data_IF_473618625818
#
_entry.id   IF_473618625818
#
_cell.length_a   1.000
_cell.length_b   1.000
_cell.length_c   1.000
_cell.angle_alpha   90.00
_cell.angle_beta   90.00
_cell.angle_gamma   90.00
#
_symmetry.space_group_name_H-M   'P 1'
#
loop_
_entity.id
_entity.type
_entity.pdbx_description
1 polymer ?
#
# COMPACT_ATOMS: atom_id res chain seq x y z
N UNK A 1 -26.01 -1.94 39.47
CA UNK A 1 -27.22 -3.47 39.34
C UNK A 1 -26.00 -4.58 40.18
N UNK A 2 -26.30 -4.99 40.85
CA UNK A 2 -25.95 -6.44 41.39
C UNK A 2 -25.72 -7.50 40.25
N UNK A 3 -24.67 -7.91 40.63
CA UNK A 3 -24.35 -9.15 39.63
C UNK A 3 -25.13 -10.35 40.02
N UNK A 4 -25.88 -11.18 39.37
CA UNK A 4 -26.54 -12.14 39.07
C UNK A 4 -25.94 -13.25 38.43
N UNK A 5 -25.13 -14.43 39.39
CA UNK A 5 -24.62 -15.16 38.75
C UNK A 5 -25.66 -16.36 38.03
N UNK A 6 -24.54 -16.89 37.08
CA UNK A 6 -25.22 -17.85 35.95
C UNK A 6 -26.24 -18.89 35.92
N UNK A 7 -26.13 -19.62 37.66
CA UNK A 7 -26.62 -20.45 37.84
C UNK A 7 -27.82 -20.26 38.75
N UNK A 8 -27.67 -18.61 38.93
CA UNK A 8 -29.58 -18.10 39.66
C UNK A 8 -30.10 -17.56 38.31
N UNK A 9 -29.93 -17.66 37.24
CA UNK A 9 -30.86 -17.75 35.99
C UNK A 9 -31.53 -18.90 35.45
N UNK A 10 -33.00 -19.20 34.91
CA UNK A 10 -33.31 -19.39 34.58
C UNK A 10 -32.69 -20.53 33.35
N UNK A 11 -32.55 -21.89 33.53
CA UNK A 11 -31.62 -22.68 32.47
C UNK A 11 -32.26 -22.68 30.85
N UNK A 12 -33.52 -22.05 30.84
CA UNK A 12 -34.01 -22.05 29.39
C UNK A 12 -33.38 -20.74 28.76
N UNK A 13 -33.50 -19.99 29.49
CA UNK A 13 -32.86 -18.26 28.94
C UNK A 13 -31.29 -18.74 28.84
N UNK A 14 -30.59 -19.29 29.61
CA UNK A 14 -29.19 -19.20 29.29
C UNK A 14 -28.66 -20.40 28.57
N UNK A 15 -29.63 -21.50 28.38
CA UNK A 15 -29.40 -21.64 27.25
C UNK A 15 -29.66 -21.38 25.37
N UNK A 16 -30.67 -20.57 25.39
CA UNK A 16 -31.33 -19.36 24.70
C UNK A 16 -30.16 -18.55 24.31
N UNK A 17 -29.53 -17.49 25.18
CA UNK A 17 -28.27 -16.92 25.07
C UNK A 17 -26.85 -17.59 24.85
N UNK A 18 -27.14 -18.85 25.52
CA UNK A 18 -25.62 -19.52 24.48
C UNK A 18 -25.45 -19.75 22.98
N UNK A 19 -26.90 -20.16 22.64
CA UNK A 19 -27.26 -20.42 22.15
C UNK A 19 -27.07 -19.67 20.40
N UNK A 20 -27.93 -18.22 20.86
CA UNK A 20 -27.93 -16.91 20.23
C UNK A 20 -26.10 -16.50 20.14
N UNK A 21 -25.71 -16.64 20.87
CA UNK A 21 -24.37 -16.57 21.17
C UNK A 21 -23.38 -17.22 19.92
N UNK A 22 -23.54 -17.93 20.20
CA UNK A 22 -22.93 -19.39 19.17
C UNK A 22 -23.03 -19.06 17.35
N UNK A 23 -24.69 -18.92 17.62
CA UNK A 23 -24.78 -18.34 16.28
C UNK A 23 -24.28 -17.51 15.50
N UNK A 24 -24.07 -15.84 16.64
CA UNK A 24 -23.56 -15.22 15.89
C UNK A 24 -22.30 -15.23 15.71
N UNK A 25 -21.56 -15.56 16.50
CA UNK A 25 -19.81 -16.09 16.40
C UNK A 25 -19.94 -16.56 15.44
N UNK A 26 -20.56 -17.69 14.85
CA UNK A 26 -20.60 -19.16 14.00
C UNK A 26 -20.20 -18.22 12.54
N UNK A 27 -21.64 -17.15 12.53
CA UNK A 27 -21.54 -16.57 11.15
C UNK A 27 -21.11 -15.12 11.16
N UNK A 28 -20.13 -14.21 11.97
CA UNK A 28 -19.67 -13.36 11.87
C UNK A 28 -18.97 -12.79 10.63
N UNK A 29 -19.62 -11.79 9.38
CA UNK A 29 -19.19 -11.39 8.42
C UNK A 29 -18.51 -10.07 8.29
N UNK A 30 -17.32 -10.58 8.14
CA UNK A 30 -16.56 -8.83 7.84
C UNK A 30 -17.29 -7.93 7.83
N UNK A 31 -16.89 -7.00 7.74
CA UNK A 31 -17.79 -5.58 7.20
C UNK A 31 -16.79 -5.25 6.06
N UNK A 32 -17.56 -4.38 5.03
CA UNK A 32 -16.54 -3.82 3.69
C UNK A 32 -17.01 -2.60 3.33
N UNK A 33 -16.49 -2.06 2.46
CA UNK A 33 -16.15 -1.10 1.90
C UNK A 33 -16.31 -1.09 0.54
N UNK A 34 -17.23 -1.46 -0.41
CA UNK A 34 -17.86 -2.08 -1.60
C UNK A 34 -16.86 -3.45 -1.58
N UNK A 35 -15.57 -3.65 -2.19
CA UNK A 35 -15.09 -5.45 -1.75
C UNK A 35 -13.90 -5.39 -1.21
N UNK A 36 -13.31 -4.16 -0.40
CA UNK A 36 -12.62 -3.93 0.48
C UNK A 36 -13.19 -4.38 1.91
N UNK A 37 -12.10 -5.09 2.55
CA UNK A 37 -12.37 -5.09 4.11
C UNK A 37 -12.30 -3.63 4.57
N UNK A 38 -13.58 -3.81 5.69
CA UNK A 38 -13.30 -2.49 6.76
C UNK A 38 -12.20 -2.96 7.62
N UNK A 39 -11.01 -2.23 7.81
CA UNK A 39 -10.36 -2.47 8.86
C UNK A 39 -10.46 -0.85 9.94
N UNK A 40 -9.55 -1.03 11.19
CA UNK A 40 -9.85 -0.10 12.15
C UNK A 40 -9.78 1.23 12.38
N UNK A 41 -8.89 1.67 11.46
CA UNK A 41 -8.81 2.59 10.84
C UNK A 41 -9.95 3.40 9.92
N UNK A 42 -10.54 2.79 8.67
CA UNK A 42 -11.87 3.05 8.15
C UNK A 42 -13.24 3.14 8.98
N UNK A 43 -12.61 1.86 9.80
CA UNK A 43 -14.05 2.17 10.59
C UNK A 43 -14.04 3.61 11.82
N UNK A 44 -12.86 3.71 11.98
CA UNK A 44 -13.09 4.94 13.38
C UNK A 44 -13.13 6.17 12.12
N UNK A 45 -12.75 6.21 10.82
CA UNK A 45 -12.83 7.53 10.21
C UNK A 45 -14.48 7.68 9.61
N UNK A 46 -15.19 6.33 9.25
CA UNK A 46 -16.56 6.41 9.14
C UNK A 46 -17.51 6.68 10.11
N UNK A 47 -17.29 6.26 11.49
CA UNK A 47 -17.68 6.64 12.72
C UNK A 47 -17.97 8.35 13.18
N UNK A 48 -16.59 8.53 12.84
CA UNK A 48 -16.20 10.53 13.17
C UNK A 48 -17.15 11.03 11.83
N UNK A 49 -17.04 10.80 10.44
CA UNK A 49 -18.04 11.25 9.68
C UNK A 49 -19.50 11.10 10.20
N UNK A 50 -19.95 10.19 10.07
CA UNK A 50 -21.39 10.19 10.21
C UNK A 50 -21.62 10.82 11.73
N UNK A 51 -20.62 10.60 13.01
CA UNK A 51 -21.25 11.50 14.55
C UNK A 51 -20.86 13.28 13.73
N UNK A 52 -19.97 13.57 12.91
CA UNK A 52 -19.61 14.99 12.78
C UNK A 52 -21.01 15.66 11.96
N UNK A 53 -21.74 15.10 10.82
CA UNK A 53 -22.85 14.80 10.13
C UNK A 53 -23.80 14.91 11.11
N UNK A 54 -23.96 13.96 12.55
CA UNK A 54 -25.55 14.15 12.89
C UNK A 54 -25.37 15.45 13.50
N UNK A 55 -24.57 15.88 13.94
CA UNK A 55 -23.83 17.43 14.80
C UNK A 55 -23.49 18.83 14.22
N UNK A 56 -23.63 18.52 12.46
CA UNK A 56 -23.64 19.67 11.73
C UNK A 56 -25.51 20.73 11.32
N UNK A 57 -25.58 21.75 12.24
CA UNK A 57 -26.36 22.69 11.89
C UNK A 57 -26.81 22.96 10.70
N UNK A 58 -26.06 22.59 9.66
CA UNK A 58 -26.23 23.42 8.45
C UNK A 58 -26.32 21.77 8.07
N UNK A 59 -27.70 21.94 7.41
CA UNK A 59 -28.83 20.65 6.83
C UNK A 59 -28.85 19.07 7.80
N UNK A 60 -30.21 18.67 7.50
CA UNK A 60 -30.67 17.47 8.23
C UNK A 60 -30.29 16.71 7.14
N UNK A 61 -29.05 16.93 6.26
CA UNK A 61 -29.17 16.03 4.92
C UNK A 61 -28.98 14.86 5.27
N UNK A 62 -29.72 13.37 4.85
CA UNK A 62 -29.67 12.59 4.53
C UNK A 62 -28.35 11.88 4.64
N UNK A 63 -27.73 11.15 5.56
CA UNK A 63 -26.67 10.47 6.10
C UNK A 63 -26.63 9.80 4.35
N UNK A 64 -25.89 10.05 3.53
CA UNK A 64 -25.64 9.33 2.50
C UNK A 64 -24.39 8.47 2.45
N UNK A 65 -24.79 6.98 3.15
CA UNK A 65 -23.71 5.60 2.98
C UNK A 65 -22.66 5.80 1.72
N UNK A 66 -23.05 6.06 0.43
CA UNK A 66 -21.73 6.21 -0.90
C UNK A 66 -21.19 7.61 -0.21
N UNK A 67 -21.64 8.93 -0.29
CA UNK A 67 -20.43 9.97 0.21
C UNK A 67 -19.42 9.57 1.53
N UNK A 68 -20.02 8.73 2.48
CA UNK A 68 -19.11 8.83 3.40
C UNK A 68 -17.97 6.93 3.08
N UNK A 69 -18.48 6.93 2.39
CA UNK A 69 -17.11 5.46 2.07
C UNK A 69 -16.37 6.40 1.23
N UNK A 70 -16.95 7.30 0.15
CA UNK A 70 -15.71 7.98 -0.55
C UNK A 70 -14.37 8.98 0.33
N UNK A 71 -15.78 9.44 1.73
CA UNK A 71 -14.33 9.91 2.08
C UNK A 71 -13.57 9.37 3.30
N UNK A 72 -13.95 8.29 3.59
CA UNK A 72 -13.33 7.34 4.31
C UNK A 72 -12.03 6.47 3.27
N UNK A 73 -12.14 6.18 2.06
CA UNK A 73 -10.94 5.81 0.94
C UNK A 73 -10.28 6.59 0.54
N UNK A 74 -10.27 8.30 0.59
CA UNK A 74 -10.03 9.42 0.67
C UNK A 74 -8.84 9.61 2.16
N UNK A 75 -9.64 9.00 2.86
CA UNK A 75 -8.83 9.23 4.21
C UNK A 75 -7.64 8.32 4.55
N UNK A 76 -8.19 7.10 4.03
CA UNK A 76 -7.14 5.73 3.83
C UNK A 76 -6.17 5.92 3.34
N UNK A 77 -6.34 6.38 1.90
CA UNK A 77 -5.62 6.56 1.23
C UNK A 77 -4.01 7.20 1.11
N UNK A 78 -4.39 8.36 1.98
CA UNK A 78 -3.84 9.88 1.65
C UNK A 78 -2.88 9.02 3.37
N UNK A 79 -3.72 8.87 4.10
CA UNK A 79 -3.11 8.14 5.54
C UNK A 79 -1.86 7.03 4.87
N UNK A 80 -2.17 6.40 4.60
CA UNK A 80 -1.23 5.16 3.70
C UNK A 80 -0.69 5.99 2.72
N UNK A 81 -0.44 6.59 2.51
CA UNK A 81 0.49 7.43 1.06
C UNK A 81 1.48 8.39 1.89
N UNK A 82 1.30 9.14 3.35
CA UNK A 82 2.30 9.67 3.79
C UNK A 82 3.07 8.77 5.12
N UNK A 83 2.39 7.68 5.15
CA UNK A 83 2.98 6.35 5.96
C UNK A 83 4.33 5.51 5.02
N UNK A 84 3.54 5.43 3.93
CA UNK A 84 4.48 4.99 2.51
C UNK A 84 6.13 5.65 2.11
N UNK A 85 5.98 7.50 1.98
CA UNK A 85 6.95 8.03 2.36
C UNK A 85 7.49 8.59 3.52
N UNK A 86 7.27 8.77 4.40
CA UNK A 86 7.68 8.85 5.78
C UNK A 86 8.44 7.42 6.07
N UNK A 87 8.32 6.29 5.56
CA UNK A 87 8.98 4.87 5.81
C UNK A 87 10.20 4.80 5.16
N UNK A 88 9.94 5.40 3.27
CA UNK A 88 11.01 5.52 2.29
C UNK A 88 11.83 6.45 2.84
N UNK A 89 11.61 8.03 3.42
CA UNK A 89 12.42 9.16 3.15
C UNK A 89 13.01 8.43 5.08
N UNK A 90 12.79 7.83 5.68
CA UNK A 90 13.66 7.41 7.29
C UNK A 90 14.78 6.35 6.36
N UNK A 91 14.05 5.33 5.61
CA UNK A 91 15.37 4.44 5.31
C UNK A 91 16.51 4.70 4.66
N UNK A 92 16.05 5.88 3.71
CA UNK A 92 17.00 6.71 2.56
C UNK A 92 18.14 7.23 3.60
N UNK A 93 17.09 8.07 4.54
CA UNK A 93 18.47 9.04 5.44
C UNK A 93 18.88 8.36 6.26
N UNK A 94 18.55 6.95 7.10
CA UNK A 94 19.18 6.10 7.89
C UNK A 94 20.29 5.62 7.08
N UNK A 95 20.40 5.39 5.92
CA UNK A 95 21.47 4.76 4.79
C UNK A 95 22.26 5.73 4.56
N UNK A 96 21.75 6.88 4.30
CA UNK A 96 23.19 8.17 3.90
C UNK A 96 23.59 8.50 4.93
N UNK A 97 23.31 8.74 6.45
CA UNK A 97 23.49 9.52 7.13
C UNK A 97 24.53 8.08 7.88
N UNK A 98 24.83 7.19 7.53
CA UNK A 98 25.76 6.19 8.02
C UNK A 98 27.12 6.25 7.42
N UNK A 99 28.24 6.48 8.59
CA UNK A 99 29.47 7.27 8.00
C UNK A 99 30.53 6.12 7.53
N UNK A 100 30.39 6.79 6.25
CA UNK A 100 31.56 6.10 4.90
C UNK A 100 30.29 5.39 3.58
N UNK A 101 29.15 5.62 3.76
CA UNK A 101 28.39 4.91 2.65
C UNK A 101 27.94 6.04 1.64
N UNK A 102 28.56 7.35 1.41
CA UNK A 102 28.53 8.25 0.52
C UNK A 102 30.40 8.15 -0.01
N UNK A 103 30.28 8.67 -1.39
CA UNK A 103 29.37 8.26 -2.28
C UNK A 103 29.15 6.70 -2.37
N UNK A 104 27.91 5.86 -3.03
CA UNK A 104 27.40 4.88 -3.32
C UNK A 104 27.50 4.97 -4.62
N UNK A 105 28.20 3.75 -5.34
CA UNK A 105 27.92 3.48 -7.04
C UNK A 105 26.38 3.06 -7.56
N UNK A 106 26.33 3.75 -8.36
CA UNK A 106 24.67 4.18 -8.93
C UNK A 106 24.39 2.27 -8.82
N UNK A 107 24.63 1.43 -9.36
CA UNK A 107 24.20 0.16 -9.25
C UNK A 107 23.57 -0.47 -7.88
N UNK A 108 24.37 -0.03 -6.81
CA UNK A 108 23.76 -0.41 -5.38
C UNK A 108 22.64 0.73 -5.03
N UNK A 109 23.34 1.91 -5.57
CA UNK A 109 22.31 3.25 -5.06
C UNK A 109 20.78 3.20 -5.29
N UNK A 110 20.63 2.65 -6.84
CA UNK A 110 19.41 1.95 -7.47
C UNK A 110 18.64 0.84 -7.01
N UNK A 111 19.72 -0.45 -6.54
CA UNK A 111 19.17 -1.58 -5.42
C UNK A 111 18.51 -0.89 -4.76
N UNK A 112 19.35 -0.33 -3.11
CA UNK A 112 18.76 -0.03 -2.66
C UNK A 112 17.27 0.96 -2.26
N UNK A 113 17.02 1.44 -3.35
CA UNK A 113 15.59 2.39 -3.75
C UNK A 113 15.00 1.48 -4.12
N UNK A 114 15.37 0.81 -4.98
CA UNK A 114 14.09 -0.20 -5.43
C UNK A 114 13.76 -1.44 -4.23
N UNK A 115 14.79 -1.67 -3.71
CA UNK A 115 14.41 -2.18 -2.07
C UNK A 115 13.29 -1.53 -0.96
N UNK A 116 13.75 -0.60 -0.81
CA UNK A 116 12.62 0.73 0.30
C UNK A 116 11.33 0.92 -0.97
N UNK A 117 11.59 0.98 -2.05
CA UNK A 117 10.15 1.36 -2.90
C UNK A 117 9.66 0.04 -2.91
N UNK A 118 9.67 -0.97 -3.01
CA UNK A 118 9.20 -2.44 -3.15
C UNK A 118 8.58 -2.43 -1.87
N UNK A 119 8.98 -2.32 -0.81
CA UNK A 119 8.56 -2.39 0.84
C UNK A 119 7.31 -1.61 1.04
N UNK A 120 7.76 -0.16 0.82
CA UNK A 120 6.58 0.57 0.78
C UNK A 120 5.29 0.35 -0.02
N UNK A 121 5.47 0.03 -1.36
CA UNK A 121 4.29 -0.62 -2.47
C UNK A 121 3.54 -2.32 -2.09
N UNK A 122 4.15 -2.76 -1.23
CA UNK A 122 3.45 -3.79 -0.43
C UNK A 122 2.78 -3.14 0.58
N UNK A 123 3.39 -2.18 1.83
CA UNK A 123 2.65 -1.71 2.60
C UNK A 123 1.19 -1.09 2.37
N UNK A 124 1.75 -0.12 0.72
CA UNK A 124 0.49 0.58 0.49
C UNK A 124 -0.73 -0.35 0.16
N UNK A 125 -0.58 -1.36 -0.62
CA UNK A 125 -1.69 -2.39 -1.32
C UNK A 125 -2.34 -2.97 -0.13
N UNK A 126 -1.65 -3.31 0.45
CA UNK A 126 -2.29 -3.87 2.51
C UNK A 126 -2.82 -2.92 2.60
N UNK A 127 -2.91 -1.81 2.47
CA UNK A 127 -4.10 -0.83 3.43
C UNK A 127 -4.88 -0.15 2.50
N UNK A 128 -4.13 0.04 1.22
CA UNK A 128 -5.43 1.03 0.41
C UNK A 128 -6.76 0.25 0.29
N UNK A 129 -8.14 0.78 0.26
CA UNK A 129 -9.24 0.48 0.08
C UNK A 129 -9.75 1.57 -1.12
N UNK A 130 -10.90 0.43 -1.87
CA UNK A 130 -11.74 1.35 -3.14
C UNK A 130 -12.28 0.65 -4.35
N UNK A 131 -12.35 1.20 -5.21
CA UNK A 131 -12.44 0.62 -5.81
C UNK A 131 -11.10 0.52 -6.94
N UNK A 132 -10.61 -0.30 -7.94
CA UNK A 132 -9.73 -0.72 -8.71
C UNK A 132 -9.16 1.17 -9.61
N UNK A 133 -9.90 1.38 -10.06
CA UNK A 133 -9.46 3.44 -10.55
C UNK A 133 -8.85 3.83 -9.39
N UNK A 134 -9.71 3.86 -8.37
CA UNK A 134 -9.57 4.89 -7.20
C UNK A 134 -8.06 4.13 -6.67
N UNK A 135 -7.47 2.98 -6.50
CA UNK A 135 -6.65 2.80 -6.27
C UNK A 135 -5.62 2.81 -6.94
N UNK A 136 -5.72 2.98 -8.55
CA UNK A 136 -5.01 3.08 -9.47
C UNK A 136 -4.71 4.81 -9.30
N UNK A 137 -5.64 6.11 -9.22
CA UNK A 137 -5.72 7.28 -9.13
C UNK A 137 -4.12 7.28 -7.75
N UNK A 138 -4.39 6.64 -6.59
CA UNK A 138 -3.92 6.81 -5.21
C UNK A 138 -2.36 6.12 -6.21
N UNK A 139 -2.01 5.50 -6.35
CA UNK A 139 -0.84 4.68 -6.77
C UNK A 139 0.40 5.53 -7.60
N UNK A 140 -0.49 6.46 -8.73
CA UNK A 140 -0.04 7.38 -9.34
C UNK A 140 0.42 8.37 -7.98
N UNK A 141 -0.27 8.93 -7.48
CA UNK A 141 -0.28 10.22 -6.12
C UNK A 141 1.08 9.65 -5.43
N UNK A 142 1.67 8.40 -5.20
CA UNK A 142 2.26 7.34 -4.55
C UNK A 142 3.47 7.96 -4.92
N UNK A 143 3.86 7.03 -6.51
CA UNK A 143 4.38 6.95 -7.35
C UNK A 143 5.47 8.73 -7.45
N UNK A 144 4.31 9.37 -7.79
CA UNK A 144 4.92 10.76 -7.92
C UNK A 144 5.94 11.76 -6.93
N UNK A 145 5.46 10.95 -6.10
CA UNK A 145 5.70 11.65 -4.13
C UNK A 145 6.70 11.19 -4.15
N UNK A 146 6.83 9.69 -4.30
CA UNK A 146 8.46 8.90 -3.85
C UNK A 146 9.63 9.47 -4.88
N UNK A 147 8.87 9.35 -6.31
CA UNK A 147 9.98 10.38 -7.45
C UNK A 147 10.48 11.52 -7.02
N UNK A 148 10.00 12.39 -6.54
CA UNK A 148 10.26 13.83 -6.00
C UNK A 148 11.28 13.41 -4.75
N UNK A 149 10.55 12.42 -3.87
CA UNK A 149 12.00 12.38 -2.90
C UNK A 149 13.12 11.51 -3.01
N UNK A 150 13.19 10.94 -4.25
CA UNK A 150 14.41 10.39 -4.92
C UNK A 150 14.43 11.16 -5.35
N UNK A 151 14.29 12.07 -6.47
CA UNK A 151 15.49 13.30 -6.97
C UNK A 151 16.20 13.52 -6.10
N UNK A 152 16.03 14.08 -4.84
CA UNK A 152 16.87 15.16 -3.40
C UNK A 152 17.96 13.73 -3.16
N UNK A 153 17.54 12.37 -2.90
CA UNK A 153 18.80 11.60 -2.55
C UNK A 153 19.81 11.31 -4.12
N UNK A 154 19.31 11.01 -5.09
CA UNK A 154 19.83 10.86 -6.80
C UNK A 154 20.84 12.47 -6.16
N UNK A 155 20.22 13.68 -6.35
CA UNK A 155 21.12 14.94 -6.17
C UNK A 155 22.56 14.81 -5.48
N UNK A 156 22.16 14.34 -4.28
CA UNK A 156 23.32 14.17 -3.03
C UNK A 156 24.13 13.26 -3.16
N UNK A 157 23.53 11.81 -3.72
CA UNK A 157 24.50 10.73 -4.28
C UNK A 157 25.76 11.60 -5.36
N UNK A 158 24.76 12.02 -6.31
CA UNK A 158 26.00 12.36 -7.86
C UNK A 158 26.35 13.76 -7.77
N UNK A 159 25.99 14.45 -6.33
CA UNK A 159 27.27 15.31 -5.54
C UNK A 159 28.52 14.53 -5.27
N UNK A 160 28.68 13.47 -4.19
CA UNK A 160 29.56 13.25 -3.31
C UNK A 160 30.61 12.16 -4.54
N UNK A 161 29.46 11.76 -5.44
CA UNK A 161 30.66 10.86 -6.93
C UNK A 161 31.12 11.73 -7.45
N UNK A 162 30.85 13.04 -7.56
CA UNK A 162 31.61 14.10 -8.10
C UNK A 162 32.56 14.83 -7.61
N UNK A 163 32.56 15.01 -6.23
CA UNK A 163 33.13 15.41 -5.32
C UNK A 163 34.76 14.79 -5.20
N UNK A 164 34.10 12.95 -5.21
CA UNK A 164 35.04 12.29 -5.01
C UNK A 164 36.08 11.65 -6.23
N UNK A 165 35.61 11.79 -7.55
CA UNK A 165 36.32 11.98 -8.13
C UNK A 165 37.21 12.82 -9.28
N UNK A 166 36.57 14.17 -8.31
CA UNK A 166 37.44 14.89 -9.07
C UNK A 166 38.48 15.30 -8.03
N UNK A 167 38.56 15.13 -7.13
CA UNK A 167 39.93 14.88 -5.82
C UNK A 167 40.72 14.09 -6.47
N UNK A 168 40.13 13.03 -7.06
CA UNK A 168 41.17 12.05 -7.40
C UNK A 168 41.85 12.64 -9.04
N UNK A 169 41.15 13.19 -10.13
CA UNK A 169 41.47 13.69 -10.85
C UNK A 169 42.79 14.49 -10.94
N UNK A 170 42.02 15.46 -9.45
CA UNK A 170 43.06 16.57 -9.37
C UNK A 170 43.97 16.07 -9.05
N UNK A 171 44.60 15.12 -8.27
CA UNK A 171 45.93 14.57 -7.75
C UNK A 171 46.50 14.41 -8.39
N UNK A 172 45.74 13.10 -9.65
CA UNK A 172 46.53 12.39 -10.55
C UNK A 172 46.89 13.57 -11.67
N UNK A 173 46.34 14.95 -12.03
CA UNK A 173 46.36 15.59 -12.69
C UNK A 173 48.04 16.20 -12.27
N UNK A 174 48.38 16.70 -11.24
CA UNK A 174 48.94 17.01 -10.48
C UNK A 174 50.52 16.15 -10.79
N UNK A 175 50.05 14.97 -10.18
CA UNK A 175 51.11 14.07 -10.15
C UNK A 175 52.02 14.03 -11.60
N UNK A 176 50.99 13.63 -12.94
CA UNK A 176 51.25 13.52 -14.41
C UNK A 176 51.69 14.39 -15.11
N UNK A 177 50.83 15.75 -14.88
CA UNK A 177 51.27 16.52 -16.21
C UNK A 177 51.65 17.84 -15.17
N UNK A 178 50.78 18.82 -14.11
CA UNK A 178 51.47 19.64 -13.47
C UNK A 178 52.91 20.39 -13.02
N UNK A 179 53.39 19.22 -13.00
CA UNK A 179 54.82 19.36 -11.89
C UNK A 179 55.66 18.66 -13.04
N UNK A 180 55.27 18.50 -14.18
CA UNK A 180 56.55 17.91 -14.83
C UNK A 180 56.64 18.55 -16.30
N UNK A 181 57.74 19.07 -16.74
CA UNK A 181 58.20 19.11 -17.32
C UNK A 181 58.33 18.28 -18.39
N UNK A 182 57.97 18.65 -20.16
CA UNK A 182 57.61 17.41 -20.94
C UNK A 182 58.79 18.09 -22.30
N UNK A 183 59.78 17.12 -22.26
CA UNK A 183 60.84 17.06 -23.47
C UNK A 183 60.21 17.06 -25.04
N UNK A 184 59.11 17.06 -25.25
CA UNK A 184 58.31 16.76 -26.77
C UNK A 184 56.86 16.49 -26.39
N UNK A 185 56.65 16.17 -27.76
CA UNK A 185 54.89 16.08 -27.55
C UNK A 185 54.63 14.28 -27.55
N UNK A 186 55.43 13.28 -27.62
CA UNK A 186 55.26 12.18 -27.70
C UNK A 186 54.97 11.98 -25.72
N UNK A 187 55.83 12.31 -25.04
CA UNK A 187 56.13 12.07 -23.63
C UNK A 187 54.85 13.02 -23.03
N UNK A 188 54.63 13.98 -23.26
CA UNK A 188 53.20 14.66 -23.01
C UNK A 188 51.94 13.85 -22.90
N UNK A 189 51.77 13.24 -24.51
CA UNK A 189 50.79 12.00 -24.85
C UNK A 189 50.64 11.02 -24.08
N UNK A 190 52.05 10.30 -23.67
CA UNK A 190 52.43 9.09 -22.79
C UNK A 190 52.05 9.47 -21.61
N UNK A 191 51.90 10.54 -20.95
CA UNK A 191 51.27 11.24 -19.50
C UNK A 191 49.78 11.73 -19.41
N UNK A 192 49.45 12.12 -20.47
CA UNK A 192 48.00 11.86 -20.95
C UNK A 192 47.27 10.61 -20.54
N UNK A 193 48.10 9.86 -21.11
CA UNK A 193 47.22 8.48 -21.44
C UNK A 193 47.27 7.64 -19.82
N UNK A 194 48.74 8.05 -18.71
CA UNK A 194 48.91 7.28 -17.69
C UNK A 194 47.43 8.07 -16.67
N UNK A 195 47.47 9.19 -17.15
CA UNK A 195 46.92 9.98 -16.25
C UNK A 195 45.00 9.49 -16.50
N UNK A 196 44.69 9.13 -17.68
CA UNK A 196 43.54 8.81 -18.24
C UNK A 196 43.51 6.81 -17.24
N UNK A 197 44.55 6.43 -18.00
CA UNK A 197 44.15 4.99 -17.46
C UNK A 197 44.30 4.94 -15.67
N UNK A 198 45.17 5.76 -14.94
CA UNK A 198 44.93 6.06 -13.18
C UNK A 198 43.22 6.40 -12.74
N UNK A 199 42.54 7.30 -13.62
CA UNK A 199 41.35 7.68 -13.52
C UNK A 199 40.76 6.86 -13.63
N UNK A 200 40.92 5.98 -14.59
CA UNK A 200 39.90 4.63 -15.08
C UNK A 200 39.88 3.60 -13.82
N UNK A 201 40.93 3.40 -13.16
CA UNK A 201 41.37 2.22 -12.15
C UNK A 201 41.30 3.05 -10.59
N UNK A 202 41.01 4.49 -10.47
CA UNK A 202 41.06 5.10 -9.22
C UNK A 202 39.50 5.64 -8.97
N UNK A 203 39.02 5.83 -9.89
CA UNK A 203 37.50 6.57 -9.74
C UNK A 203 36.71 5.57 -9.55
N UNK A 204 35.57 5.95 -8.91
CA UNK A 204 34.25 5.24 -8.56
C UNK A 204 33.71 5.31 -10.47
N UNK A 205 33.40 4.18 -10.96
CA UNK A 205 33.14 4.14 -12.09
C UNK A 205 31.30 4.90 -11.91
N UNK A 206 31.03 5.97 -12.24
CA UNK A 206 29.87 6.57 -13.28
C UNK A 206 29.67 7.25 -14.24
N UNK A 207 28.72 8.12 -14.32
CA UNK A 207 28.53 8.92 -14.80
C UNK A 207 29.16 10.31 -15.10
N UNK A 208 29.55 10.65 -13.41
CA UNK A 208 30.07 11.55 -12.56
C UNK A 208 31.63 11.78 -13.42
N UNK A 209 32.20 10.37 -13.01
CA UNK A 209 33.71 10.20 -13.69
C UNK A 209 34.01 10.18 -15.04
N UNK A 210 33.29 9.83 -15.96
CA UNK A 210 32.99 10.36 -17.39
C UNK A 210 32.90 11.86 -17.33
N UNK A 211 31.82 12.61 -16.95
CA UNK A 211 31.75 14.25 -17.18
C UNK A 211 33.23 14.77 -16.67
N UNK A 212 34.08 14.06 -15.65
CA UNK A 212 35.09 14.80 -14.93
C UNK A 212 36.38 14.96 -16.27
N UNK A 213 36.36 13.82 -16.83
CA UNK A 213 37.43 13.36 -17.89
C UNK A 213 36.95 14.16 -18.70
N UNK A 214 35.69 14.09 -19.20
CA UNK A 214 35.41 14.79 -20.04
C UNK A 214 35.75 16.46 -20.05
N UNK A 215 35.33 17.04 -19.06
CA UNK A 215 36.01 18.84 -18.65
C UNK A 215 37.24 18.81 -18.44
N UNK A 216 37.82 17.59 -18.09
CA UNK A 216 39.58 17.90 -18.50
C UNK A 216 39.82 18.08 -19.69
N UNK A 217 39.62 17.11 -20.16
CA UNK A 217 39.65 17.21 -21.94
C UNK A 217 39.47 18.82 -22.59
N UNK A 218 38.37 18.89 -21.74
CA UNK A 218 37.91 20.64 -22.53
C UNK A 218 38.95 21.62 -22.26
N UNK A 219 38.85 21.42 -21.12
CA UNK A 219 39.92 22.73 -20.16
C UNK A 219 41.09 22.98 -20.27
N UNK A 220 41.66 21.57 -19.30
CA UNK A 220 43.07 21.38 -18.70
C UNK A 220 44.15 21.01 -19.87
N UNK A 221 43.21 20.21 -21.14
CA UNK A 221 44.05 19.59 -21.77
C UNK A 221 44.32 20.60 -23.09
N UNK A 222 43.25 20.97 -23.55
CA UNK A 222 43.83 22.32 -24.53
C UNK A 222 44.82 23.34 -23.95
N UNK A 223 44.61 24.02 -23.13
CA UNK A 223 45.35 24.99 -22.02
C UNK A 223 46.60 24.36 -22.21
N UNK A 224 46.83 23.16 -21.68
CA UNK A 224 48.65 22.13 -21.28
C UNK A 224 48.80 21.90 -22.95
N UNK A 225 48.32 21.23 -24.13
CA UNK A 225 49.06 21.02 -24.96
C UNK A 225 49.05 22.74 -26.12
N UNK A 226 48.33 23.93 -25.94
CA UNK A 226 48.56 25.35 -26.65
C UNK A 226 50.22 25.60 -25.72
N UNK A 227 50.47 25.60 -24.18
CA UNK A 227 51.51 25.64 -24.07
C UNK A 227 52.54 24.98 -24.52
N UNK A 228 52.47 23.96 -24.71
CA UNK A 228 53.58 23.43 -25.40
C UNK A 228 53.51 23.17 -26.61
N UNK A 229 52.76 23.90 -27.52
CA UNK A 229 52.65 23.72 -28.98
C UNK A 229 52.58 25.27 -29.45
N UNK A 230 52.91 26.46 -28.45
CA UNK A 230 53.71 27.71 -29.07
C UNK A 230 55.38 27.44 -29.30
N UNK A 231 56.08 26.36 -29.13
CA UNK A 231 56.83 25.62 -30.14
C UNK A 231 57.20 24.92 -31.32
N UNK A 232 55.66 25.31 -32.38
CA UNK A 232 55.33 24.11 -33.63
C UNK A 232 54.17 23.92 -34.04
N UNK A 233 53.37 24.83 -34.99
CA UNK A 233 51.99 25.06 -35.42
C UNK A 233 51.27 24.15 -35.66
N UNK A 234 51.50 22.82 -36.71
CA UNK A 234 50.76 22.64 -37.43
C UNK A 234 50.39 20.61 -36.65
N UNK A 235 50.87 20.25 -35.50
CA UNK A 235 50.77 19.03 -35.09
C UNK A 235 49.86 19.51 -33.91
N UNK A 236 49.41 20.69 -33.52
CA UNK A 236 48.46 21.30 -32.54
C UNK A 236 47.02 20.48 -33.36
N UNK A 237 46.38 21.17 -34.34
CA UNK A 237 45.66 21.05 -35.05
C UNK A 237 44.62 20.06 -34.71
N UNK A 238 45.53 18.77 -35.17
CA UNK A 238 45.20 17.33 -35.54
C UNK A 238 44.89 16.75 -34.05
N UNK A 239 45.88 17.09 -32.90
CA UNK A 239 45.45 16.26 -31.43
C UNK A 239 44.06 17.37 -31.02
N UNK A 240 44.12 18.76 -31.35
CA UNK A 240 42.40 19.06 -30.29
C UNK A 240 41.27 18.59 -31.38
N UNK A 241 41.53 18.62 -32.56
CA UNK A 241 40.30 18.22 -33.61
C UNK A 241 40.05 16.32 -32.90
N UNK A 242 41.42 15.47 -32.41
CA UNK A 242 40.88 14.31 -31.61
C UNK A 242 40.34 14.31 -30.67
N UNK A 243 40.94 15.28 -29.71
CA UNK A 243 41.01 15.09 -28.37
C UNK A 243 39.24 15.96 -27.86
N UNK A 244 38.44 16.78 -28.67
CA UNK A 244 37.30 17.08 -29.02
C UNK A 244 36.27 16.25 -29.94
N UNK A 245 36.81 15.49 -30.46
CA UNK A 245 35.91 13.85 -30.73
C UNK A 245 35.68 13.31 -29.74
N UNK A 246 36.69 13.06 -28.96
CA UNK A 246 36.96 12.02 -27.91
C UNK A 246 36.06 12.55 -26.10
N UNK A 247 36.34 13.65 -26.21
CA UNK A 247 35.35 14.41 -25.50
C UNK A 247 33.67 14.17 -25.77
N UNK A 248 33.08 14.77 -26.43
CA UNK A 248 32.02 14.28 -27.40
C UNK A 248 31.60 12.77 -27.07
N UNK A 249 32.32 12.18 -27.77
CA UNK A 249 32.08 10.56 -27.29
C UNK A 249 31.72 10.13 -25.71
N UNK A 250 32.72 10.67 -24.85
CA UNK A 250 32.87 10.46 -23.42
C UNK A 250 31.03 11.38 -23.05
N UNK A 251 31.01 12.17 -23.33
CA UNK A 251 29.96 12.89 -22.90
C UNK A 251 28.17 12.24 -23.35
N UNK A 252 28.43 11.28 -24.47
CA UNK A 252 27.58 10.69 -24.98
C UNK A 252 27.53 9.57 -24.62
N UNK A 253 28.47 8.66 -24.17
CA UNK A 253 28.42 7.71 -23.29
C UNK A 253 28.20 8.00 -22.07
N UNK A 254 28.36 9.14 -21.18
CA UNK A 254 27.80 9.11 -19.68
C UNK A 254 26.49 9.37 -19.51
N UNK A 255 25.82 9.75 -20.93
CA UNK A 255 24.56 10.24 -21.00
C UNK A 255 23.66 9.04 -21.44
N UNK A 256 24.33 8.30 -22.57
CA UNK A 256 23.99 6.56 -22.79
C UNK A 256 23.39 5.82 -21.10
N UNK A 257 24.47 6.22 -19.92
CA UNK A 257 24.59 5.43 -19.21
C UNK A 257 23.76 5.75 -18.29
N UNK A 258 23.69 6.47 -18.04
CA UNK A 258 21.97 7.68 -17.54
C UNK A 258 21.08 7.21 -17.59
N UNK A 259 20.84 6.88 -19.05
CA UNK A 259 19.15 6.93 -19.29
C UNK A 259 18.74 5.20 -19.32
N UNK A 260 20.20 4.23 -19.49
CA UNK A 260 20.15 3.14 -19.04
C UNK A 260 19.90 2.70 -17.60
N UNK A 261 20.22 3.17 -16.70
CA UNK A 261 20.31 2.88 -15.29
C UNK A 261 18.48 3.53 -14.89
N UNK A 262 18.43 4.74 -15.72
CA UNK A 262 16.76 5.15 -15.11
C UNK A 262 15.97 4.08 -16.06
N UNK A 263 16.18 3.77 -17.31
CA UNK A 263 15.14 2.79 -17.79
C UNK A 263 14.99 1.04 -17.13
N UNK A 264 16.47 1.00 -16.79
CA UNK A 264 16.27 -0.41 -15.86
C UNK A 264 15.77 -0.01 -14.36
N UNK A 265 15.78 0.69 -13.76
CA UNK A 265 15.03 1.05 -12.50
C UNK A 265 13.60 0.94 -12.83
N UNK A 266 13.12 1.91 -13.80
CA UNK A 266 11.72 2.04 -14.26
C UNK A 266 10.96 0.64 -14.42
N UNK A 267 12.01 -0.33 -15.20
CA UNK A 267 11.70 -1.84 -15.66
C UNK A 267 11.07 -2.47 -14.22
N UNK A 268 11.93 -2.40 -13.02
CA UNK A 268 11.78 -3.32 -12.19
C UNK A 268 10.80 -2.82 -11.37
N UNK A 269 10.68 -1.68 -10.90
CA UNK A 269 9.14 -0.70 -10.29
C UNK A 269 8.02 -1.02 -10.91
N UNK A 270 7.69 -1.44 -12.44
CA UNK A 270 6.73 -1.73 -13.38
C UNK A 270 6.67 -3.15 -12.89
N UNK A 271 7.28 -4.00 -12.77
CA UNK A 271 7.13 -5.63 -12.88
C UNK A 271 6.45 -5.49 -11.13
N UNK A 272 6.95 -5.08 -10.17
CA UNK A 272 6.27 -5.04 -8.99
C UNK A 272 5.26 -4.60 -8.91
N UNK A 273 5.03 -3.37 -9.48
CA UNK A 273 3.77 -2.66 -9.02
C UNK A 273 2.44 -3.61 -9.75
N UNK A 274 2.96 -4.24 -10.81
CA UNK A 274 2.16 -5.00 -11.67
C UNK A 274 1.57 -6.32 -10.72
N UNK A 275 2.99 -6.93 -10.13
CA UNK A 275 2.64 -7.92 -9.19
C UNK A 275 1.55 -7.39 -8.10
N UNK A 276 1.79 -6.65 -7.35
CA UNK A 276 1.44 -6.17 -6.43
C UNK A 276 -0.04 -5.28 -6.74
N UNK A 277 -0.17 -4.84 -8.34
CA UNK A 277 -1.90 -4.74 -8.35
C UNK A 277 -2.24 -5.97 -8.15
N UNK A 278 -1.58 -7.18 -9.44
CA UNK A 278 -2.60 -8.60 -9.65
C UNK A 278 -2.97 -9.35 -8.15
N UNK A 279 -2.26 -8.78 -6.97
CA UNK A 279 -2.50 -9.35 -5.90
C UNK A 279 -3.60 -9.15 -4.92
N UNK A 280 -3.38 -7.18 -5.60
CA UNK A 280 -4.72 -6.75 -4.52
C UNK A 280 -5.92 -7.10 -5.40
N UNK A 281 -6.23 -7.25 -6.78
CA UNK A 281 -7.17 -7.66 -7.15
C UNK A 281 -7.84 -9.07 -7.31
N UNK A 282 -7.09 -9.96 -6.80
CA UNK A 282 -7.27 -11.17 -6.18
C UNK A 282 -7.70 -11.31 -4.97
N UNK A 283 -7.08 -10.68 -3.93
CA UNK A 283 -7.90 -10.07 -2.53
C UNK A 283 -9.20 -9.57 -3.00
N UNK A 284 -9.71 -8.33 -3.65
CA UNK A 284 -10.55 -8.01 -4.49
C UNK A 284 -11.89 -8.83 -4.25
N UNK A 285 -11.65 -9.97 -5.43
CA UNK A 285 -12.00 -10.59 -6.11
C UNK A 285 -12.40 -11.83 -4.67
N UNK A 286 -11.28 -12.12 -4.05
CA UNK A 286 -12.26 -13.01 -2.67
C UNK A 286 -13.08 -12.40 -1.99
N UNK A 287 -12.68 -11.24 -1.69
CA UNK A 287 -13.79 -10.60 -0.62
C UNK A 287 -14.90 -10.78 -1.40
N UNK A 288 -15.55 -10.10 -2.49
CA UNK A 288 -16.30 -10.09 -3.67
C UNK A 288 -17.54 -11.57 -3.31
N UNK A 289 -16.75 -12.78 -3.49
CA UNK A 289 -16.71 -14.09 -3.58
C UNK A 289 -17.57 -14.53 -1.87
N UNK A 290 -16.72 -14.10 -1.38
CA UNK A 290 -17.19 -14.22 0.34
C UNK A 290 -18.17 -13.62 0.74
N UNK A 291 -18.70 -12.06 0.04
CA UNK A 291 -19.47 -11.29 0.17
C UNK A 291 -21.08 -12.06 -0.64
N UNK A 292 -20.97 -13.06 -1.18
CA UNK A 292 -21.76 -13.38 -1.88
C UNK A 292 -22.53 -14.53 -1.28
N UNK A 293 -21.46 -15.54 -0.96
CA UNK A 293 -21.51 -17.21 0.70
C UNK A 293 -22.41 -16.56 1.37
N UNK A 294 -21.96 -15.25 2.01
CA UNK A 294 -22.34 -14.78 3.76
C UNK A 294 -23.80 -14.46 3.12
N UNK A 295 -24.43 -13.84 2.08
CA UNK A 295 -25.35 -13.50 1.66
C UNK A 295 -26.35 -14.53 1.46
N UNK A 296 -26.23 -15.65 0.83
CA UNK A 296 -26.64 -16.54 0.46
C UNK A 296 -26.80 -17.83 1.92
N UNK A 297 -25.94 -17.80 2.59
CA UNK A 297 -25.90 -18.46 4.04
C UNK A 297 -27.43 -17.65 5.08
N UNK A 298 -27.13 -16.18 5.05
CA UNK A 298 -28.06 -15.22 5.93
C UNK A 298 -29.32 -15.57 5.07
N UNK A 299 -29.53 -16.07 3.82
CA UNK A 299 -30.98 -16.06 3.17
C UNK A 299 -31.41 -17.65 3.68
N UNK A 300 -30.72 -18.47 3.97
CA UNK A 300 -30.99 -19.90 3.75
C UNK A 300 -31.60 -19.90 5.61
N UNK A 301 -30.47 -19.52 6.47
CA UNK A 301 -30.64 -19.18 7.94
C UNK A 301 -32.26 -18.91 8.22
N UNK A 302 -32.50 -17.54 7.23
CA UNK A 302 -33.60 -16.87 7.17
C UNK A 302 -34.77 -17.78 7.07
N UNK A 303 -34.88 -18.68 6.13
CA UNK A 303 -35.62 -19.70 6.19
C UNK A 303 -36.53 -20.76 6.66
N UNK A 304 -34.74 -21.07 6.94
CA UNK A 304 -34.87 -22.37 8.75
C UNK A 304 -35.92 -21.60 9.74
N UNK A 305 -35.36 -20.36 10.40
CA UNK A 305 -36.47 -19.71 11.09
C UNK A 305 -37.87 -19.70 10.66
N UNK A 306 -37.97 -19.06 9.59
CA UNK A 306 -39.59 -18.79 9.18
C UNK A 306 -40.16 -20.43 9.23
N UNK A 307 -39.57 -21.40 8.58
CA UNK A 307 -39.97 -22.70 8.67
C UNK A 307 -40.23 -22.79 10.43
N UNK A 308 -39.34 -22.92 11.18
CA UNK A 308 -39.81 -23.28 12.75
C UNK A 308 -40.57 -22.39 13.52
N UNK A 309 -40.54 -21.22 12.88
CA UNK A 309 -41.82 -20.18 13.74
C UNK A 309 -43.08 -20.88 13.24
N UNK A 310 -42.99 -20.96 11.61
CA UNK A 310 -44.46 -21.55 11.30
C UNK A 310 -44.61 -23.15 12.52
N UNK A 311 -43.67 -23.77 12.39
CA UNK A 311 -44.53 -25.34 12.99
C UNK A 311 -44.46 -24.96 14.61
N UNK A 312 -44.35 -23.72 15.51
CA UNK A 312 -44.43 -23.09 16.36
C UNK A 312 -45.69 -22.77 16.17
N UNK A 313 -45.72 -22.02 15.72
CA UNK A 313 -47.45 -21.18 15.14
C UNK A 313 -48.86 -22.55 15.51
N UNK A 314 -48.26 -23.29 14.28
CA UNK A 314 -49.03 -24.61 14.04
C UNK A 314 -49.15 -25.03 15.22
N UNK A 315 -47.95 -25.83 16.17
CA UNK A 315 -48.12 -27.01 17.41
C UNK A 315 -48.85 -25.48 18.38
N UNK A 316 -48.97 -24.33 18.42
CA UNK A 316 -49.63 -23.34 19.28
C UNK A 316 -51.43 -23.85 19.10
N UNK A 317 -51.82 -23.35 17.54
CA UNK A 317 -52.96 -23.56 17.22
C UNK A 317 -53.60 -24.93 16.97
N UNK A 318 -53.22 -26.10 17.29
CA UNK A 318 -53.25 -27.38 17.19
C UNK A 318 -53.16 -27.47 18.90
N UNK A 319 -52.61 -27.35 20.14
CA UNK A 319 -52.81 -26.91 21.48
C UNK A 319 -53.98 -26.45 21.59
N UNK A 320 -54.30 -25.28 21.26
CA UNK A 320 -55.66 -24.45 21.57
C UNK A 320 -56.89 -25.13 21.33
N UNK A 321 -56.77 -26.00 19.87
CA UNK A 321 -57.67 -26.87 19.50
C UNK A 321 -58.32 -27.58 19.94
N UNK A 322 -57.20 -28.71 20.72
CA UNK A 322 -57.05 -29.68 21.66
C UNK A 322 -57.90 -28.98 23.48
N UNK A 323 -57.52 -28.08 23.91
CA UNK A 323 -57.84 -27.04 24.64
C UNK A 323 -59.77 -26.98 24.49
N UNK A 324 -60.14 -26.28 23.22
CA UNK A 324 -61.67 -25.90 22.64
C UNK A 324 -62.15 -27.39 22.97
N UNK A 325 -61.70 -28.43 22.10
CA UNK A 325 -62.69 -29.77 22.31
C UNK A 325 -62.70 -30.56 24.06
N UNK A 326 -61.89 -30.15 24.77
CA UNK A 326 -61.70 -30.58 25.60
C UNK A 326 -63.08 -29.77 26.79
N UNK A 327 -62.59 -28.60 26.30
CA UNK A 327 -63.50 -27.42 27.15
C UNK A 327 -65.27 -27.80 26.86
N UNK A 328 -65.44 -28.10 25.26
CA UNK A 328 -66.85 -28.39 24.55
C UNK A 328 -66.99 -29.73 25.44
N UNK A 329 -66.19 -30.77 25.87
CA UNK A 329 -66.67 -32.17 26.54
C UNK A 329 -67.24 -31.79 28.11
N UNK A 330 -66.26 -31.09 28.48
CA UNK A 330 -66.87 -30.64 29.75
C UNK A 330 -67.96 -29.92 29.96
N UNK A 331 -67.82 -28.97 28.89
CA UNK A 331 -69.76 -28.48 29.06
C UNK A 331 -71.05 -29.15 28.65
N UNK A 332 -70.26 -30.23 27.70
CA UNK A 332 -71.62 -31.41 27.32
C UNK A 332 -71.96 -32.33 29.00
N UNK A 333 -70.80 -32.91 29.55
CA UNK A 333 -71.34 -33.01 30.85
C UNK A 333 -71.63 -32.28 31.79
N UNK A 334 -71.48 -31.11 31.90
CA UNK A 334 -72.25 -30.39 33.25
C UNK A 334 -73.37 -30.18 32.34
N UNK A 335 -73.72 -30.11 31.27
CA UNK A 335 -75.57 -30.16 31.10
C UNK A 335 -75.90 -31.36 31.31
N UNK A 336 -75.47 -32.32 30.86
CA UNK A 336 -76.11 -33.64 31.48
C UNK A 336 -76.14 -33.86 32.79
N UNK A 337 -75.13 -33.45 33.61
CA UNK A 337 -75.82 -33.50 34.50
C UNK A 337 -76.22 -32.31 35.49
N UNK A 338 -76.31 -31.15 34.66
CA UNK A 338 -77.64 -30.66 35.18
C UNK A 338 -79.31 -30.82 34.69
N UNK A 339 -79.16 -31.37 33.50
CA UNK A 339 -80.44 -32.02 33.44
C UNK A 339 -80.77 -33.52 34.26
N UNK A 340 -80.09 -34.17 34.63
CA UNK A 340 -80.34 -35.49 35.68
C UNK A 340 -80.69 -34.94 37.14
N UNK A 341 -79.79 -33.91 37.86
CA UNK A 341 -80.21 -33.18 38.70
C UNK A 341 -81.96 -32.52 38.90
N UNK A 342 -82.18 -31.93 37.55
CA UNK A 342 -83.67 -31.35 37.33
C UNK A 342 -84.74 -32.65 37.35
N UNK A 343 -84.14 -33.74 36.82
CA UNK A 343 -85.36 -35.21 36.58
C UNK A 343 -85.36 -35.42 37.88
N UNK A 344 -84.23 -35.09 38.96
CA UNK A 344 -84.20 -35.91 40.20
C UNK A 344 -85.44 -35.02 41.43
N UNK A 345 -85.32 -33.91 40.85
CA UNK A 345 -86.35 -33.10 42.07
C UNK A 345 -87.89 -33.44 41.76
N UNK A 346 -88.28 -33.99 40.67
CA UNK A 346 -89.68 -34.15 40.12
C UNK A 346 -90.08 -35.38 40.57
N UNK A 347 -89.30 -36.15 41.44
CA UNK A 347 -90.12 -37.26 41.87
C UNK A 347 -89.88 -37.07 43.87
N UNK A 348 -90.57 -36.69 44.29
CA UNK A 348 -91.14 -36.26 45.15
C UNK A 348 -92.63 -35.07 45.10
N UNK A 349 -93.71 -35.69 45.27
CA UNK A 349 -94.82 -35.53 45.29
C UNK A 349 -95.80 -36.37 45.27
N UNK A 350 -95.95 -37.43 45.92
CA UNK A 350 -97.39 -38.24 46.28
C UNK A 350 -97.87 -38.01 47.92
N UNK A 351 -98.64 -37.41 47.87
CA UNK A 351 -99.25 -37.66 48.74
C UNK A 351 -101.27 -37.31 48.02
#
# INVERSE_FOLDING_TARGET
MEKVKTDELDEEFVEEVENAVKSIYSQLPLKYIGSSTMKGISFIKFLQNIVDRMNSSETSTLLSIPSEYESVIQFVAQEAIKECIGRYEEKMEALMNNDGKLPMLWEEFEKMHHEYISEVNELFFEKIIGSPTQMGSFAIQLNETTSKSKEGFVERNSKELTIYNEKIAKGLWAKYIENNSFKGIEKFKGALQSFESDCDKSMKKSPEATKIIASYKQNQYLSAIEHITQLGLDLAKGIRDEEEANRLKLEAFAREEELRLQIEALRREREEYEKNAKNKMAELQTNIEQQKKSQDEMKQCFVEEQKFLIGMINQIFDTLIKHKEVIAKLRKEESKVKKNKLKGKNICIIA
#
